data_IF_923041713806
#
_entry.id   IF_923041713806
#
_cell.length_a   1.000
_cell.length_b   1.000
_cell.length_c   1.000
_cell.angle_alpha   90.00
_cell.angle_beta   90.00
_cell.angle_gamma   90.00
#
_symmetry.space_group_name_H-M   'P 1'
#
loop_
_entity.id
_entity.type
_entity.pdbx_description
1 polymer ?
#
# COMPACT_ATOMS: atom_id res chain seq x y z
N UNK A 1 1.39 3.28 23.61
CA UNK A 1 0.81 2.84 21.89
C UNK A 1 2.01 3.64 21.17
N UNK A 2 2.55 3.23 20.00
CA UNK A 2 3.21 3.81 19.12
C UNK A 2 2.92 3.56 17.69
N UNK A 3 2.32 4.76 17.16
CA UNK A 3 1.81 4.76 15.70
C UNK A 3 2.74 3.52 14.42
N UNK A 4 3.69 3.73 14.85
CA UNK A 4 4.71 3.11 14.12
C UNK A 4 4.41 1.45 14.21
N UNK A 5 4.92 1.07 14.92
CA UNK A 5 5.00 -0.09 15.47
C UNK A 5 3.69 -0.91 15.66
N UNK A 6 2.26 0.07 15.90
CA UNK A 6 1.30 -0.39 15.99
C UNK A 6 0.02 -0.67 15.09
N UNK A 7 0.33 0.48 13.93
CA UNK A 7 -0.28 0.85 12.56
C UNK A 7 0.62 0.85 11.53
N UNK A 8 1.36 1.19 11.39
CA UNK A 8 2.23 1.16 10.07
C UNK A 8 2.77 0.02 9.64
N UNK A 9 3.61 -0.85 10.71
CA UNK A 9 4.23 -1.90 10.64
C UNK A 9 3.62 -3.12 9.39
N UNK A 10 2.30 -3.13 9.62
CA UNK A 10 1.21 -3.83 9.00
C UNK A 10 1.75 -3.30 7.13
N UNK A 11 1.48 -1.75 7.24
CA UNK A 11 1.94 -1.78 5.48
C UNK A 11 3.45 -1.76 5.18
N UNK A 12 4.39 -1.58 6.07
CA UNK A 12 5.90 -2.45 6.09
C UNK A 12 5.51 -3.53 5.47
N UNK A 13 4.86 -4.47 6.30
CA UNK A 13 5.27 -5.83 6.38
C UNK A 13 4.76 -6.11 4.55
N UNK A 14 3.24 -5.31 4.37
CA UNK A 14 2.46 -6.06 3.00
C UNK A 14 3.53 -5.28 2.06
N UNK A 15 4.35 -4.19 2.06
CA UNK A 15 5.12 -3.67 1.20
C UNK A 15 6.60 -4.85 0.73
N UNK A 16 7.11 -5.06 1.63
CA UNK A 16 8.34 -6.08 1.66
C UNK A 16 8.20 -7.41 1.66
N UNK A 17 6.65 -7.65 1.56
CA UNK A 17 6.22 -8.85 0.30
C UNK A 17 5.95 -8.92 -0.32
N UNK A 18 5.34 -7.94 -1.13
CA UNK A 18 5.45 -7.35 -2.30
C UNK A 18 6.58 -7.27 -3.33
N UNK A 19 7.29 -6.62 -2.78
CA UNK A 19 8.85 -6.18 -3.55
C UNK A 19 9.92 -7.23 -2.86
N UNK A 20 9.55 -8.38 -2.12
CA UNK A 20 10.42 -8.74 -1.61
C UNK A 20 11.92 -8.68 -1.18
N UNK A 21 11.95 -7.33 -0.42
CA UNK A 21 13.22 -6.62 -0.10
C UNK A 21 12.71 -5.72 0.69
N UNK A 22 13.97 -5.30 2.03
CA UNK A 22 14.03 -4.05 3.08
C UNK A 22 14.57 -2.95 2.02
N UNK A 23 13.63 -1.54 2.46
CA UNK A 23 14.25 -0.31 1.76
C UNK A 23 15.88 -0.10 1.73
N UNK A 24 16.18 0.87 0.73
CA UNK A 24 17.71 1.17 0.98
C UNK A 24 17.85 2.07 1.43
N UNK A 25 16.48 3.40 1.81
CA UNK A 25 17.08 4.54 2.33
C UNK A 25 15.47 4.78 3.28
N UNK A 26 15.49 5.26 4.34
CA UNK A 26 14.23 5.78 4.75
C UNK A 26 14.31 7.24 5.17
N UNK A 27 13.30 8.40 4.99
CA UNK A 27 13.31 9.48 5.69
C UNK A 27 12.11 9.19 5.94
N UNK A 28 11.81 9.92 7.60
CA UNK A 28 10.45 9.91 8.38
C UNK A 28 10.62 11.20 8.95
N UNK A 29 9.01 11.83 9.21
CA UNK A 29 8.74 12.62 10.01
C UNK A 29 7.35 12.05 10.87
N UNK A 30 8.20 12.55 12.54
CA UNK A 30 6.75 11.75 13.21
C UNK A 30 6.14 13.54 13.65
N UNK A 31 4.89 13.19 14.29
CA UNK A 31 4.07 14.57 15.40
C UNK A 31 3.43 14.05 16.60
N UNK A 32 3.63 15.21 17.35
CA UNK A 32 3.35 14.86 18.93
C UNK A 32 1.70 15.74 18.71
N UNK A 33 0.25 15.38 19.17
CA UNK A 33 -0.35 16.03 19.05
C UNK A 33 -0.96 16.05 20.48
N UNK A 34 -1.63 14.98 21.46
CA UNK A 34 -2.33 14.68 22.30
C UNK A 34 -1.23 14.10 23.26
N UNK A 35 -0.16 13.58 23.39
CA UNK A 35 0.75 13.16 24.51
C UNK A 35 2.35 13.09 23.61
N UNK A 36 3.02 13.21 24.61
CA UNK A 36 4.79 13.43 24.29
C UNK A 36 5.30 11.73 23.83
N UNK A 37 4.31 11.63 22.80
CA UNK A 37 4.74 10.37 22.20
C UNK A 37 4.11 11.35 20.45
N UNK A 38 4.77 10.59 19.49
CA UNK A 38 4.40 10.34 17.73
C UNK A 38 2.71 9.49 17.70
N UNK A 39 1.93 10.97 17.64
CA UNK A 39 0.59 10.65 17.01
C UNK A 39 0.05 10.43 15.57
N UNK A 40 1.13 11.06 14.67
CA UNK A 40 1.17 10.98 13.60
C UNK A 40 2.39 10.40 13.30
N UNK A 41 2.70 9.76 11.71
CA UNK A 41 4.31 9.34 11.14
C UNK A 41 3.71 9.49 10.04
N UNK A 42 4.60 10.13 9.06
CA UNK A 42 5.15 10.28 7.93
C UNK A 42 6.26 9.51 7.37
N UNK A 43 6.15 8.64 6.47
CA UNK A 43 7.79 7.91 6.42
C UNK A 43 7.40 7.95 4.74
N UNK A 44 8.53 8.40 4.43
CA UNK A 44 9.42 8.04 2.33
C UNK A 44 10.41 6.44 2.90
N UNK A 45 9.76 5.59 2.16
CA UNK A 45 10.51 4.32 1.71
C UNK A 45 11.01 4.55 0.04
N UNK A 46 12.46 4.11 0.10
CA UNK A 46 13.08 4.07 -1.39
C UNK A 46 13.51 2.21 -1.19
N UNK A 47 13.09 2.21 -1.95
CA UNK A 47 13.37 0.43 -2.53
C UNK A 47 14.09 0.12 -3.70
N UNK A 48 15.25 -0.94 -3.44
CA UNK A 48 15.64 -1.12 -5.17
C UNK A 48 14.76 -1.41 -5.80
N UNK A 49 15.55 -0.19 -7.17
CA UNK A 49 15.03 -0.49 -8.66
C UNK A 49 13.70 0.58 -8.65
N UNK A 50 14.13 1.66 -8.17
CA UNK A 50 13.18 3.35 -8.25
C UNK A 50 11.96 2.98 -7.56
N UNK A 51 11.38 1.73 -6.94
CA UNK A 51 9.92 2.14 -6.23
C UNK A 51 9.94 2.85 -4.91
N UNK A 52 9.56 3.66 -4.92
CA UNK A 52 9.01 4.37 -3.31
C UNK A 52 7.92 4.69 -2.57
N UNK A 53 7.62 4.23 -1.78
CA UNK A 53 6.73 4.28 -1.22
C UNK A 53 6.24 4.99 0.43
N UNK A 54 5.26 5.88 0.11
CA UNK A 54 4.82 6.85 0.79
C UNK A 54 3.55 6.22 2.00
N UNK A 55 4.13 6.14 3.21
CA UNK A 55 3.05 5.91 4.33
C UNK A 55 2.66 7.11 5.34
N UNK A 56 1.60 6.76 5.98
CA UNK A 56 1.34 7.88 6.79
C UNK A 56 0.25 6.58 8.00
N UNK A 57 0.41 6.81 9.06
CA UNK A 57 -0.35 6.23 10.39
C UNK A 57 -0.45 7.10 11.23
N UNK A 58 -1.43 7.28 11.65
CA UNK A 58 -1.98 8.47 12.68
C UNK A 58 -3.20 7.50 13.54
N UNK A 59 -3.42 8.18 14.75
CA UNK A 59 -3.97 7.69 15.56
C UNK A 59 -5.08 8.80 16.30
N UNK A 60 -4.62 10.03 15.66
CA UNK A 60 -6.10 10.90 15.87
C UNK A 60 -6.31 11.62 14.53
N UNK A 61 -6.61 10.59 13.37
CA UNK A 61 -7.54 10.76 12.20
C UNK A 61 -9.29 10.73 12.76
N UNK A 62 -9.92 11.83 12.28
CA UNK A 62 -11.20 12.01 12.30
C UNK A 62 -12.23 11.03 11.57
N UNK A 63 -11.72 10.49 10.37
CA UNK A 63 -11.94 9.42 10.39
C UNK A 63 -11.33 8.00 9.90
N UNK A 64 -11.67 6.85 10.13
CA UNK A 64 -11.22 5.62 9.82
C UNK A 64 -10.73 5.10 8.72
N UNK A 65 -9.53 5.14 8.66
CA UNK A 65 -9.10 5.02 6.32
C UNK A 65 -7.69 4.33 6.41
N UNK A 66 -8.13 2.82 6.15
CA UNK A 66 -6.99 2.27 5.33
C UNK A 66 -6.80 1.97 4.14
N UNK A 67 -6.49 2.68 3.63
CA UNK A 67 -6.13 2.72 2.04
C UNK A 67 -4.90 2.31 1.15
N UNK A 68 -4.90 1.24 0.41
CA UNK A 68 -3.40 1.51 -0.29
C UNK A 68 -3.45 1.69 -1.90
N UNK A 69 -2.28 1.95 -2.56
CA UNK A 69 -2.26 2.39 -3.50
C UNK A 69 -1.07 2.33 -4.28
N UNK A 70 -1.64 1.83 -5.65
CA UNK A 70 0.17 1.43 -6.09
C UNK A 70 -0.06 2.12 -7.44
N UNK A 71 0.90 2.28 -7.83
CA UNK A 71 0.73 3.21 -9.63
C UNK A 71 2.01 2.55 -9.81
N UNK A 72 1.72 1.70 -11.34
CA UNK A 72 2.34 1.46 -12.69
C UNK A 72 2.44 2.68 -13.46
N UNK A 73 2.82 1.87 -14.83
CA UNK A 73 3.22 2.26 -15.47
C UNK A 73 1.81 3.04 -16.75
N UNK A 74 1.45 1.70 -16.49
CA UNK A 74 -0.17 1.36 -17.47
C UNK A 74 -1.61 1.22 -16.24
N UNK A 75 -0.92 1.12 -14.78
CA UNK A 75 -1.96 0.53 -13.95
C UNK A 75 -2.45 1.56 -12.73
N UNK A 76 -3.46 1.24 -12.30
CA UNK A 76 -3.18 1.99 -10.95
C UNK A 76 -4.58 0.91 -10.01
N UNK A 77 -3.68 0.89 -8.67
CA UNK A 77 -4.85 -0.45 -7.97
C UNK A 77 -5.10 0.65 -6.72
N UNK A 78 -6.36 0.41 -6.55
CA UNK A 78 -6.50 1.29 -5.20
C UNK A 78 -7.36 0.45 -3.96
N UNK A 79 -6.87 0.01 -2.83
CA UNK A 79 -7.38 -1.00 -2.27
C UNK A 79 -7.84 -0.51 -1.15
N UNK A 80 -9.21 -0.23 -0.67
CA UNK A 80 -9.76 -0.09 0.84
C UNK A 80 -10.09 -1.53 1.48
N UNK A 81 -9.20 -1.47 2.46
CA UNK A 81 -9.11 -2.54 3.28
C UNK A 81 -10.53 -2.48 4.56
N UNK A 82 -10.73 -1.13 4.84
CA UNK A 82 -12.09 -1.24 5.86
C UNK A 82 -13.20 -2.07 4.72
N UNK A 83 -13.12 -1.03 4.05
CA UNK A 83 -14.48 -1.40 2.87
C UNK A 83 -14.37 -3.20 2.19
N UNK A 84 -13.19 -3.76 2.50
CA UNK A 84 -12.93 -4.77 1.48
C UNK A 84 -12.98 -4.52 0.20
N UNK A 85 -12.64 -3.59 -0.64
CA UNK A 85 -12.92 -3.03 -2.12
C UNK A 85 -11.53 -3.25 -2.49
N UNK A 86 -10.95 -3.83 -4.05
CA UNK A 86 -10.15 -3.44 -4.56
C UNK A 86 -10.60 -3.12 -6.01
N UNK A 87 -9.87 -1.67 -6.60
CA UNK A 87 -10.27 -1.59 -8.00
C UNK A 87 -8.97 -1.18 -8.20
N UNK A 88 -9.16 -1.52 -9.77
CA UNK A 88 -8.26 -1.64 -10.87
C UNK A 88 -8.17 -0.49 -12.03
N UNK A 89 -7.58 0.25 -12.66
CA UNK A 89 -7.64 1.22 -13.43
C UNK A 89 -6.64 1.25 -14.49
N UNK A 90 -6.88 0.59 -15.40
CA UNK A 90 -5.77 0.12 -16.50
C UNK A 90 -6.24 0.87 -17.95
N UNK A 91 -5.03 1.84 -18.45
CA UNK A 91 -5.09 2.20 -19.04
C UNK A 91 -4.62 1.72 -20.68
N UNK A 92 -5.82 1.49 -21.58
CA UNK A 92 -6.27 0.96 -22.68
C UNK A 92 -6.18 1.80 -23.96
N UNK A 93 -5.82 1.41 -25.05
CA UNK A 93 -5.58 1.96 -26.28
C UNK A 93 -6.92 2.45 -26.49
N UNK A 94 -7.61 3.78 -27.08
CA UNK A 94 -8.56 3.58 -27.96
C UNK A 94 -8.27 2.83 -29.39
N UNK A 95 -9.04 2.03 -29.81
CA UNK A 95 -9.34 1.61 -31.20
C UNK A 95 -9.82 3.22 -31.82
N UNK A 96 -9.00 3.47 -32.94
CA UNK A 96 -9.31 4.48 -33.25
C UNK A 96 -10.26 3.89 -34.54
N UNK A 97 -11.44 3.32 -34.79
CA UNK A 97 -12.26 2.53 -35.27
C UNK A 97 -12.52 4.13 -36.66
N UNK A 98 -11.25 4.05 -37.62
CA UNK A 98 -11.19 4.88 -38.38
C UNK A 98 -12.47 4.06 -39.48
N UNK A 99 -13.03 3.18 -39.21
CA UNK A 99 -14.27 2.50 -39.99
C UNK A 99 -15.81 2.61 -39.55
N UNK A 100 -16.07 3.48 -38.65
CA UNK A 100 -17.63 3.77 -38.40
C UNK A 100 -17.32 5.22 -37.75
N UNK A 101 -17.06 6.14 -38.42
CA UNK A 101 -17.42 7.33 -38.39
C UNK A 101 -18.95 7.63 -38.75
N UNK A 102 -20.12 7.55 -38.22
CA UNK A 102 -21.16 8.40 -39.49
C UNK A 102 -20.50 10.08 -39.44
N UNK A 103 -20.73 10.23 -41.05
CA UNK A 103 -20.93 11.81 -41.13
C UNK A 103 -21.30 12.83 -40.53
N UNK A 104 -20.51 13.17 -39.51
CA UNK A 104 -21.16 14.12 -38.50
C UNK A 104 -20.80 14.39 -37.12
N UNK A 105 -20.37 13.59 -36.79
CA UNK A 105 -19.90 13.74 -35.29
C UNK A 105 -18.20 14.67 -34.95
N UNK A 106 -18.61 15.61 -34.66
CA UNK A 106 -17.00 16.30 -34.33
C UNK A 106 -17.01 15.70 -32.66
N UNK A 107 -15.71 14.45 -32.84
CA UNK A 107 -15.04 14.20 -31.92
C UNK A 107 -14.26 14.54 -30.96
N UNK A 108 -14.31 15.13 -29.94
CA UNK A 108 -13.51 15.81 -29.08
C UNK A 108 -11.70 15.35 -28.69
N UNK A 109 -10.87 16.25 -29.63
CA UNK A 109 -9.91 15.79 -29.41
C UNK A 109 -9.28 15.60 -28.50
N UNK A 110 -8.90 14.54 -27.22
CA UNK A 110 -8.09 14.82 -26.21
C UNK A 110 -6.41 15.53 -26.41
N UNK A 111 -6.55 16.72 -25.86
CA UNK A 111 -5.40 17.74 -25.47
C UNK A 111 -4.05 17.32 -25.82
N UNK A 112 -3.90 15.86 -25.55
CA UNK A 112 -2.32 15.27 -25.60
C UNK A 112 -2.12 14.66 -26.98
N UNK A 113 -3.10 14.70 -27.52
CA UNK A 113 -2.94 14.30 -29.11
C UNK A 113 -2.80 12.01 -29.24
N UNK A 114 -3.02 12.35 -27.96
CA UNK A 114 -3.16 10.56 -27.22
C UNK A 114 -4.49 9.52 -26.86
N UNK A 115 -5.49 8.62 -28.37
CA UNK A 115 -6.35 8.59 -27.58
C UNK A 115 -6.29 7.54 -26.67
N UNK A 116 -6.01 7.49 -25.22
CA UNK A 116 -6.02 6.52 -24.64
C UNK A 116 -7.39 6.86 -23.13
N UNK A 117 -8.18 5.72 -22.79
CA UNK A 117 -9.04 5.67 -22.36
C UNK A 117 -8.50 4.91 -21.14
N UNK A 118 -9.07 5.38 -19.73
CA UNK A 118 -8.86 4.71 -18.41
C UNK A 118 -9.93 3.65 -18.38
N UNK A 119 -9.94 2.52 -18.78
CA UNK A 119 -10.84 0.93 -18.21
C UNK A 119 -10.78 0.87 -16.51
N UNK A 120 -11.81 0.91 -15.84
CA UNK A 120 -12.72 0.88 -14.30
C UNK A 120 -12.72 -0.60 -14.20
N UNK A 121 -11.78 -1.13 -13.53
CA UNK A 121 -12.71 -3.05 -13.15
C UNK A 121 -12.63 -2.91 -11.87
N UNK A 122 -13.63 -3.44 -10.57
CA UNK A 122 -14.03 -3.88 -9.53
C UNK A 122 -12.97 -5.14 -9.78
N UNK A 123 -12.27 -5.38 -8.66
CA UNK A 123 -11.41 -7.09 -8.62
C UNK A 123 -12.49 -7.50 -7.35
N UNK A 124 -12.98 -9.18 -7.19
CA UNK A 124 -13.80 -9.32 -6.74
C UNK A 124 -12.70 -9.99 -5.57
N UNK A 125 -13.37 -9.51 -4.54
CA UNK A 125 -12.63 -9.90 -3.09
C UNK A 125 -13.73 -11.22 -2.51
N UNK A 126 -12.46 -12.02 -1.48
CA UNK A 126 -13.43 -13.09 -0.70
C UNK A 126 -13.50 -12.35 1.10
N UNK A 127 -14.95 -11.66 1.02
CA UNK A 127 -14.17 -11.49 2.33
C UNK A 127 -14.36 -13.15 2.93
N UNK A 128 -13.10 -13.17 4.06
CA UNK A 128 -13.30 -14.20 4.85
C UNK A 128 -12.69 -13.58 6.40
N UNK A 129 -12.83 -14.57 7.18
CA UNK A 129 -12.41 -14.27 8.93
C UNK A 129 -11.07 -14.26 8.22
N UNK A 130 -10.18 -12.97 8.15
CA UNK A 130 -8.78 -13.12 8.22
C UNK A 130 -7.48 -13.61 9.57
N UNK A 131 -8.35 -13.78 10.70
CA UNK A 131 -7.85 -13.82 12.00
C UNK A 131 -7.94 -15.84 11.88
N UNK A 132 -9.05 -16.13 10.91
CA UNK A 132 -9.35 -18.13 11.21
C UNK A 132 -8.50 -18.13 10.03
N UNK A 133 -8.49 -17.99 9.56
CA UNK A 133 -7.17 -17.90 7.79
C UNK A 133 -5.77 -18.05 8.78
N UNK A 134 -5.63 -17.48 8.99
CA UNK A 134 -4.31 -17.14 9.81
C UNK A 134 -3.65 -18.29 10.70
N UNK A 135 -5.02 -18.45 11.53
CA UNK A 135 -5.01 -19.34 12.52
C UNK A 135 -4.93 -20.93 11.73
N UNK A 136 -5.86 -21.23 10.62
CA UNK A 136 -5.77 -21.89 9.88
C UNK A 136 -3.49 -22.22 9.16
N UNK A 137 -3.67 -21.24 8.77
CA UNK A 137 -2.28 -21.28 7.93
C UNK A 137 -1.54 -21.86 9.16
N UNK A 138 -1.61 -21.19 10.31
CA UNK A 138 -0.41 -21.53 11.27
C UNK A 138 -0.57 -23.29 11.85
N UNK A 139 -1.88 -23.44 11.81
CA UNK A 139 -2.08 -24.82 12.50
C UNK A 139 -1.36 -26.24 11.09
N UNK A 140 -2.09 -25.29 10.31
CA UNK A 140 -1.61 -26.23 8.98
C UNK A 140 0.09 -26.32 8.65
N UNK A 141 0.72 -25.25 9.10
CA UNK A 141 2.46 -24.71 9.32
C UNK A 141 2.77 -25.63 10.29
N UNK A 142 2.43 -25.89 11.34
CA UNK A 142 2.77 -27.10 12.39
C UNK A 142 2.28 -28.22 12.01
N UNK A 143 1.42 -28.80 11.73
CA UNK A 143 1.25 -30.18 11.45
C UNK A 143 2.30 -31.13 10.50
N UNK A 144 2.35 -30.08 9.45
CA UNK A 144 3.01 -30.07 7.86
C UNK A 144 4.64 -30.49 8.77
N UNK A 145 5.18 -29.56 9.80
CA UNK A 145 6.44 -29.25 9.74
C UNK A 145 7.03 -28.23 9.00
N UNK A 146 6.25 -27.16 7.93
CA UNK A 146 6.67 -26.52 6.85
C UNK A 146 5.82 -25.22 7.08
N UNK A 147 6.28 -24.09 6.56
CA UNK A 147 5.43 -22.95 6.33
C UNK A 147 5.91 -22.95 4.76
N UNK A 148 5.98 -23.95 4.18
CA UNK A 148 5.88 -23.68 2.46
C UNK A 148 4.80 -23.71 2.11
N UNK A 149 4.61 -22.92 0.69
CA UNK A 149 3.20 -22.82 0.52
C UNK A 149 1.78 -22.44 0.74
N UNK A 150 2.16 -22.10 2.53
CA UNK A 150 1.06 -22.06 3.12
C UNK A 150 0.36 -20.10 3.03
N UNK A 151 1.43 -19.70 2.52
CA UNK A 151 0.79 -17.84 2.25
C UNK A 151 0.83 -16.94 3.39
N UNK A 152 1.17 -17.56 5.11
CA UNK A 152 1.77 -16.80 5.69
C UNK A 152 2.84 -15.78 6.10
N UNK A 153 3.02 -15.53 7.02
CA UNK A 153 3.86 -14.42 7.20
C UNK A 153 5.06 -15.18 8.42
N UNK A 154 6.32 -15.67 8.12
CA UNK A 154 7.62 -15.91 8.71
C UNK A 154 7.80 -15.24 9.49
N UNK A 155 8.10 -15.90 10.52
CA UNK A 155 9.35 -14.87 11.80
C UNK A 155 10.57 -13.91 10.99
N UNK A 156 11.11 -14.48 9.88
CA UNK A 156 11.83 -13.57 9.06
C UNK A 156 11.34 -12.60 8.20
N UNK A 157 10.33 -12.69 7.74
CA UNK A 157 9.26 -11.46 7.43
C UNK A 157 8.82 -10.80 8.37
N UNK A 158 8.20 -11.18 9.61
CA UNK A 158 8.08 -10.13 10.12
C UNK A 158 9.62 -9.37 11.08
N UNK A 159 9.71 -9.97 11.49
CA UNK A 159 11.45 -9.95 11.81
C UNK A 159 11.80 -8.44 11.01
N UNK A 160 11.64 -8.85 9.14
CA UNK A 160 12.11 -7.96 8.44
C UNK A 160 11.36 -5.91 8.29
N UNK A 161 9.98 -6.62 8.76
CA UNK A 161 9.27 -5.88 9.14
C UNK A 161 9.60 -4.81 10.03
N UNK A 162 9.60 -5.49 11.23
CA UNK A 162 9.91 -4.75 12.52
C UNK A 162 11.41 -3.84 12.28
N UNK A 163 12.76 -4.34 12.20
CA UNK A 163 13.72 -3.49 11.43
C UNK A 163 13.46 -2.70 10.74
N UNK A 164 12.54 -2.63 9.41
CA UNK A 164 12.23 -1.30 8.96
C UNK A 164 11.65 -0.22 9.51
N UNK A 165 10.65 -0.85 10.53
CA UNK A 165 9.94 0.20 11.67
C UNK A 165 10.82 0.84 12.46
N UNK A 166 11.67 0.34 12.69
CA UNK A 166 12.75 0.57 14.04
C UNK A 166 13.46 1.68 13.39
N UNK A 167 14.02 1.53 11.49
CA UNK A 167 14.48 2.40 11.05
C UNK A 167 13.44 3.50 11.06
N UNK A 168 12.36 3.84 10.78
CA UNK A 168 11.74 4.54 10.33
C UNK A 168 11.55 5.31 11.74
N UNK A 169 11.55 4.97 13.02
CA UNK A 169 11.59 5.35 14.32
C UNK A 169 12.99 6.24 14.18
N UNK A 170 13.87 5.73 14.05
CA UNK A 170 15.17 6.04 14.15
C UNK A 170 15.75 7.49 12.95
N UNK A 171 14.44 7.53 12.23
CA UNK A 171 14.69 8.65 11.34
C UNK A 171 14.23 9.41 11.68
N UNK A 172 13.27 9.93 12.15
CA UNK A 172 12.13 10.67 13.16
C UNK A 172 13.30 12.09 13.68
N UNK A 173 13.48 13.03 13.42
CA UNK A 173 14.39 14.19 13.86
C UNK A 173 13.13 14.32 15.46
N UNK A 174 13.96 14.58 16.46
CA UNK A 174 13.54 15.27 17.89
C UNK A 174 13.09 16.29 17.35
N UNK A 175 11.51 16.53 17.74
CA UNK A 175 10.75 17.96 17.60
C UNK A 175 11.38 18.64 18.76
N UNK A 176 12.37 19.80 18.37
CA UNK A 176 12.22 20.90 19.43
C UNK A 176 11.11 21.89 19.03
N UNK A 177 10.62 21.63 20.59
CA UNK A 177 9.34 22.29 20.46
C UNK A 177 9.67 23.99 20.66
N UNK A 178 9.92 24.41 19.26
CA UNK A 178 9.66 26.20 19.08
C UNK A 178 8.54 26.95 19.70
N UNK A 179 8.79 27.38 20.91
CA UNK A 179 8.03 28.19 21.68
C UNK A 179 7.87 29.53 20.84
#
# INVERSE_FOLDING_TARGET
MDVVRDLMIHDIEILQQLLGTEPERVDAVGVEVLTDHVDIANARLAFPGDCIANLTASRVSATSMRKFRLFQRDAYFSIDFLAQKAMLFRRVPVATSFAQRAEGEQGERSPSGVDKKIEMQALETDPEDALAVQLDVFVSGVRRRSAEGLGGVTGAQAAAALRTALRVIDAMPEIDHLE
#
